data_IF_201221423487
#
_entry.id   IF_201221423487
#
_cell.length_a   1.000
_cell.length_b   1.000
_cell.length_c   1.000
_cell.angle_alpha   90.00
_cell.angle_beta   90.00
_cell.angle_gamma   90.00
#
_symmetry.space_group_name_H-M   'P 1'
#
loop_
_entity.id
_entity.type
_entity.pdbx_description
1 polymer ?
#
# COMPACT_ATOMS: atom_id res chain seq x y z
N UNK A 1 20.39 -6.13 -12.12
CA UNK A 1 21.29 -7.45 -9.97
C UNK A 1 20.10 -8.37 -10.10
N UNK A 2 18.80 -8.09 -10.55
CA UNK A 2 18.14 -9.22 -10.31
C UNK A 2 17.74 -10.40 -11.17
N UNK A 3 18.40 -10.34 -12.41
CA UNK A 3 18.79 -11.32 -13.46
C UNK A 3 19.70 -12.50 -13.32
N UNK A 4 21.07 -12.00 -12.31
CA UNK A 4 21.74 -12.77 -12.19
C UNK A 4 21.56 -14.06 -10.74
N UNK A 5 20.87 -13.76 -9.65
CA UNK A 5 20.17 -14.38 -9.18
C UNK A 5 19.16 -15.48 -9.45
N UNK A 6 19.12 -15.61 -10.45
CA UNK A 6 18.02 -16.62 -11.75
C UNK A 6 18.71 -17.88 -12.18
N UNK A 7 20.07 -17.27 -12.74
CA UNK A 7 20.59 -18.76 -12.93
C UNK A 7 21.55 -19.29 -12.16
N UNK A 8 21.56 -18.72 -11.03
CA UNK A 8 22.14 -19.68 -9.74
C UNK A 8 21.44 -20.45 -8.77
N UNK A 9 19.60 -19.97 -8.88
CA UNK A 9 18.53 -21.09 -8.58
C UNK A 9 18.39 -21.79 -10.01
N UNK A 10 18.98 -22.00 -10.75
CA UNK A 10 18.12 -23.08 -11.44
C UNK A 10 19.55 -23.82 -11.73
N UNK A 11 20.74 -24.07 -11.50
CA UNK A 11 21.56 -24.78 -11.06
C UNK A 11 21.40 -25.36 -9.74
N UNK A 12 20.92 -24.43 -8.59
CA UNK A 12 20.87 -24.94 -7.19
C UNK A 12 19.79 -25.46 -7.29
N UNK A 13 18.34 -26.25 -8.15
CA UNK A 13 17.72 -26.54 -7.96
C UNK A 13 17.93 -28.07 -8.33
N UNK A 14 18.60 -28.17 -9.25
CA UNK A 14 19.01 -29.95 -10.23
C UNK A 14 19.92 -30.21 -8.60
N UNK A 15 20.70 -29.57 -8.12
CA UNK A 15 21.55 -30.09 -6.98
C UNK A 15 21.07 -30.40 -5.75
N UNK A 16 19.22 -30.15 -5.51
CA UNK A 16 18.24 -30.45 -4.33
C UNK A 16 17.75 -31.71 -4.14
N UNK A 17 17.88 -32.31 -5.43
CA UNK A 17 16.41 -33.30 -5.61
C UNK A 17 17.61 -34.74 -4.63
N UNK A 18 18.76 -34.72 -4.58
CA UNK A 18 19.02 -35.89 -3.58
C UNK A 18 19.36 -35.66 -1.98
N UNK A 19 18.92 -34.85 -0.93
CA UNK A 19 19.11 -34.34 0.07
C UNK A 19 17.50 -34.71 0.60
N UNK A 20 16.48 -35.38 0.43
CA UNK A 20 15.00 -35.30 1.43
C UNK A 20 15.16 -36.61 1.63
N UNK A 21 15.83 -37.12 2.97
CA UNK A 21 15.13 -38.08 3.39
C UNK A 21 16.05 -39.10 4.79
N UNK A 22 16.22 -37.95 6.10
CA UNK A 22 16.54 -39.21 6.74
C UNK A 22 15.98 -38.64 8.19
N UNK A 23 14.80 -39.31 8.52
CA UNK A 23 13.72 -39.45 9.49
C UNK A 23 15.28 -41.04 10.47
N UNK A 24 15.65 -40.44 11.61
CA UNK A 24 16.22 -41.25 12.46
C UNK A 24 15.26 -42.75 12.99
N UNK A 25 15.23 -43.97 11.79
CA UNK A 25 15.08 -45.06 12.46
C UNK A 25 16.45 -46.07 12.42
N UNK A 26 16.73 -46.28 13.21
CA UNK A 26 18.01 -47.66 13.36
C UNK A 26 18.03 -48.60 12.58
N UNK A 27 19.11 -48.95 11.46
CA UNK A 27 18.63 -49.72 10.11
C UNK A 27 20.02 -49.96 9.97
N UNK A 28 19.88 -51.47 9.92
CA UNK A 28 20.88 -51.98 9.28
C UNK A 28 21.56 -51.73 8.33
N UNK A 29 23.09 -51.41 7.76
CA UNK A 29 23.89 -51.53 6.64
C UNK A 29 23.30 -51.87 5.40
N UNK A 30 22.64 -51.57 4.75
CA UNK A 30 22.43 -52.06 3.60
C UNK A 30 23.29 -51.31 2.73
N UNK A 31 24.12 -52.15 2.62
CA UNK A 31 24.97 -51.54 0.68
C UNK A 31 24.32 -51.39 -0.12
N UNK A 32 24.25 -50.00 -0.09
CA UNK A 32 23.91 -49.15 -1.57
C UNK A 32 24.69 -50.03 -2.63
N UNK A 33 23.85 -50.81 -3.31
CA UNK A 33 23.92 -51.37 -4.50
C UNK A 33 24.23 -50.26 -5.49
N UNK A 34 25.42 -49.55 -6.00
CA UNK A 34 24.96 -48.88 -7.19
C UNK A 34 25.11 -49.25 -8.18
N UNK A 35 23.79 -49.54 -8.57
CA UNK A 35 23.66 -49.87 -10.33
C UNK A 35 24.99 -49.35 -11.37
N UNK A 36 25.08 -50.48 -11.62
CA UNK A 36 26.42 -50.29 -12.80
C UNK A 36 26.09 -49.28 -14.09
N UNK A 37 25.88 -47.84 -14.12
CA UNK A 37 25.48 -46.85 -15.14
C UNK A 37 26.27 -46.87 -16.08
N UNK A 38 26.42 -47.67 -17.61
CA UNK A 38 27.24 -47.32 -18.41
C UNK A 38 27.79 -45.44 -18.10
N UNK A 39 29.60 -45.40 -18.47
CA UNK A 39 29.89 -44.70 -18.12
C UNK A 39 30.13 -43.78 -19.69
N UNK A 40 29.60 -42.45 -20.00
CA UNK A 40 29.77 -42.01 -21.00
C UNK A 40 31.09 -40.94 -20.91
N UNK A 41 31.72 -40.63 -22.13
CA UNK A 41 32.78 -40.02 -22.03
C UNK A 41 32.49 -38.21 -21.44
N UNK A 42 33.53 -37.77 -21.03
CA UNK A 42 33.49 -36.59 -20.22
C UNK A 42 33.39 -35.54 -21.45
N UNK A 43 33.53 -35.54 -22.49
CA UNK A 43 32.77 -34.82 -23.34
C UNK A 43 31.42 -34.80 -23.42
N UNK A 44 30.34 -35.91 -23.74
CA UNK A 44 29.45 -36.14 -24.13
C UNK A 44 28.96 -35.81 -22.69
N UNK A 45 29.33 -35.71 -21.98
CA UNK A 45 28.90 -35.48 -20.30
C UNK A 45 28.52 -34.04 -20.15
N UNK A 46 29.51 -33.92 -20.29
CA UNK A 46 29.57 -31.93 -20.81
C UNK A 46 28.53 -31.46 -21.55
N UNK A 47 28.31 -31.84 -23.02
CA UNK A 47 27.44 -31.72 -23.46
C UNK A 47 26.15 -32.02 -23.37
N UNK A 48 25.99 -33.10 -22.41
CA UNK A 48 24.78 -33.79 -22.29
C UNK A 48 24.04 -32.75 -21.12
N UNK A 49 24.80 -32.47 -20.35
CA UNK A 49 24.59 -31.45 -19.34
C UNK A 49 24.42 -29.80 -19.37
N UNK A 50 25.24 -29.46 -20.67
CA UNK A 50 24.86 -28.10 -21.30
C UNK A 50 23.63 -28.17 -21.50
N UNK A 51 23.27 -29.32 -22.38
CA UNK A 51 21.62 -29.16 -23.16
C UNK A 51 20.83 -29.08 -21.97
N UNK A 52 20.80 -30.12 -21.35
CA UNK A 52 19.69 -30.53 -19.71
C UNK A 52 19.29 -29.46 -19.09
N UNK A 53 20.85 -28.22 -19.04
CA UNK A 53 20.47 -26.83 -18.45
C UNK A 53 19.67 -25.92 -19.13
N UNK A 54 19.23 -26.28 -20.77
CA UNK A 54 18.05 -25.21 -21.35
C UNK A 54 16.94 -25.23 -21.44
N UNK A 55 16.77 -26.46 -19.99
CA UNK A 55 15.01 -26.79 -20.19
C UNK A 55 14.19 -25.49 -19.94
N UNK A 56 13.35 -25.09 -19.94
CA UNK A 56 12.54 -23.92 -19.74
C UNK A 56 13.49 -22.37 -20.35
N UNK A 57 14.84 -22.55 -20.76
CA UNK A 57 15.06 -21.35 -21.27
C UNK A 57 14.28 -20.44 -22.10
N UNK A 58 13.95 -21.29 -22.99
CA UNK A 58 13.07 -20.44 -24.41
C UNK A 58 11.71 -19.63 -24.09
N UNK A 59 11.48 -20.44 -23.24
CA UNK A 59 10.28 -19.37 -22.45
C UNK A 59 10.32 -18.29 -21.40
N UNK A 60 11.76 -18.31 -20.56
CA UNK A 60 12.28 -17.58 -20.18
C UNK A 60 12.55 -16.32 -21.10
N UNK A 61 13.01 -16.62 -21.79
CA UNK A 61 13.37 -15.74 -23.13
C UNK A 61 12.17 -14.47 -23.20
N UNK A 62 11.54 -15.54 -23.64
CA UNK A 62 9.93 -14.70 -24.51
C UNK A 62 9.34 -14.29 -23.26
N UNK A 63 8.75 -14.70 -22.11
CA UNK A 63 7.99 -14.19 -20.94
C UNK A 63 8.67 -13.79 -19.85
N UNK A 64 9.97 -13.43 -20.23
CA UNK A 64 10.31 -12.50 -18.97
C UNK A 64 11.50 -11.24 -19.63
N UNK A 65 12.23 -12.00 -20.73
CA UNK A 65 13.30 -11.17 -21.51
C UNK A 65 12.47 -10.36 -23.01
N UNK A 66 11.37 -10.66 -23.31
CA UNK A 66 10.27 -10.14 -24.45
C UNK A 66 11.13 -10.68 -25.62
N UNK A 67 11.97 -11.55 -26.20
CA UNK A 67 12.74 -11.96 -27.10
C UNK A 67 11.85 -12.71 -27.88
N UNK A 68 11.74 -12.08 -29.11
CA UNK A 68 10.84 -12.60 -30.09
C UNK A 68 12.24 -13.94 -30.77
N UNK A 69 11.10 -15.22 -30.45
CA UNK A 69 12.16 -16.55 -31.59
C UNK A 69 12.52 -16.31 -32.66
N UNK A 70 12.17 -15.76 -33.38
CA UNK A 70 12.66 -14.88 -34.97
C UNK A 70 14.09 -14.97 -34.84
N UNK A 71 14.78 -14.11 -33.51
CA UNK A 71 16.00 -13.77 -33.56
C UNK A 71 17.02 -14.62 -32.98
N UNK A 72 16.25 -16.13 -32.84
CA UNK A 72 17.14 -16.98 -31.64
C UNK A 72 18.69 -16.56 -32.44
N UNK A 73 18.88 -16.42 -33.29
CA UNK A 73 20.08 -16.43 -33.78
C UNK A 73 21.06 -15.55 -33.77
N UNK A 74 21.10 -14.09 -33.04
CA UNK A 74 20.93 -13.01 -32.48
C UNK A 74 21.12 -13.31 -30.88
N UNK A 75 20.10 -14.13 -30.78
CA UNK A 75 20.71 -14.63 -29.38
C UNK A 75 22.02 -15.47 -28.78
N UNK A 76 21.91 -16.70 -30.03
CA UNK A 76 22.95 -17.64 -29.84
C UNK A 76 24.68 -16.58 -29.94
N UNK A 77 24.98 -15.98 -31.39
CA UNK A 77 25.90 -14.92 -31.44
C UNK A 77 26.44 -14.29 -30.22
N UNK A 78 25.17 -13.21 -29.27
CA UNK A 78 25.55 -12.65 -28.15
C UNK A 78 25.79 -13.99 -27.37
N UNK A 79 25.45 -15.00 -27.32
CA UNK A 79 26.02 -16.22 -26.03
C UNK A 79 27.43 -16.41 -26.51
N UNK A 80 27.71 -16.69 -27.29
CA UNK A 80 29.31 -16.84 -28.32
C UNK A 80 30.16 -15.44 -27.54
N UNK A 81 29.49 -14.34 -27.47
CA UNK A 81 30.42 -13.08 -27.36
C UNK A 81 30.99 -13.46 -26.07
N UNK A 82 32.47 -13.14 -26.50
CA UNK A 82 33.36 -13.62 -24.75
C UNK A 82 33.11 -11.77 -24.39
N UNK A 83 32.74 -10.91 -24.92
CA UNK A 83 33.02 -9.53 -24.45
C UNK A 83 32.03 -8.71 -25.36
N UNK A 84 31.54 -7.94 -24.80
CA UNK A 84 30.40 -6.68 -25.57
C UNK A 84 31.19 -5.33 -26.39
N UNK A 85 31.13 -5.77 -27.48
CA UNK A 85 31.41 -4.53 -28.25
C UNK A 85 30.57 -3.22 -28.05
N UNK A 86 31.31 -2.11 -28.75
CA UNK A 86 30.87 -0.59 -28.61
C UNK A 86 29.35 -0.33 -29.10
N UNK A 87 29.15 -1.00 -30.20
CA UNK A 87 27.98 -1.16 -31.19
C UNK A 87 26.96 -1.91 -29.84
N UNK A 88 27.47 -2.79 -29.10
CA UNK A 88 26.23 -3.59 -28.23
C UNK A 88 26.14 -2.88 -26.84
N UNK A 89 27.23 -2.08 -26.24
CA UNK A 89 26.95 -1.26 -25.62
C UNK A 89 25.81 0.34 -25.75
N UNK A 90 25.83 0.71 -26.90
CA UNK A 90 24.80 1.35 -27.51
C UNK A 90 23.78 0.97 -27.42
N UNK A 91 23.57 -0.29 -28.43
CA UNK A 91 21.95 -1.08 -28.32
C UNK A 91 21.62 -1.24 -27.17
N UNK A 92 22.40 -1.51 -26.16
CA UNK A 92 21.75 -2.21 -24.90
C UNK A 92 21.26 -0.78 -24.02
N UNK A 93 21.98 0.30 -24.32
CA UNK A 93 21.81 1.41 -23.52
C UNK A 93 20.28 2.25 -24.83
N UNK A 94 20.39 1.81 -25.88
CA UNK A 94 19.11 2.35 -26.80
C UNK A 94 18.02 1.24 -26.34
N UNK A 95 17.91 0.47 -25.99
CA UNK A 95 16.91 -0.76 -25.69
C UNK A 95 16.18 -0.44 -24.03
N UNK A 96 17.04 0.28 -23.07
CA UNK A 96 16.94 0.56 -21.83
C UNK A 96 15.82 1.97 -22.14
N UNK A 97 16.27 2.70 -22.77
CA UNK A 97 15.78 3.84 -22.91
C UNK A 97 14.45 3.86 -23.68
N UNK A 98 14.05 2.61 -24.00
CA UNK A 98 12.95 1.98 -24.61
C UNK A 98 11.97 1.80 -23.66
N UNK A 99 12.65 0.87 -22.78
CA UNK A 99 11.90 0.41 -21.55
C UNK A 99 11.36 0.93 -20.61
N UNK A 100 12.28 2.18 -20.85
CA UNK A 100 12.16 3.35 -19.82
C UNK A 100 10.75 3.90 -20.08
N UNK A 101 11.14 4.36 -21.31
CA UNK A 101 10.06 5.21 -21.97
C UNK A 101 8.53 4.44 -21.95
N UNK A 102 8.53 3.16 -22.25
CA UNK A 102 7.77 2.72 -21.79
C UNK A 102 6.64 2.38 -20.80
N UNK A 103 7.39 2.24 -19.40
CA UNK A 103 7.15 2.15 -18.16
C UNK A 103 6.80 3.65 -17.45
N UNK A 104 7.58 4.87 -18.11
CA UNK A 104 7.33 6.06 -18.27
C UNK A 104 5.35 6.58 -18.46
N UNK A 105 5.16 5.82 -20.11
CA UNK A 105 3.66 6.26 -20.59
C UNK A 105 3.10 5.32 -20.13
N UNK A 106 2.99 3.76 -19.71
CA UNK A 106 1.96 2.75 -19.07
C UNK A 106 2.33 3.21 -17.98
N UNK A 107 2.50 3.48 -17.00
CA UNK A 107 2.60 2.85 -15.44
C UNK A 107 3.15 4.46 -14.69
N UNK A 108 4.08 5.13 -15.05
CA UNK A 108 4.17 6.40 -14.40
C UNK A 108 3.32 7.58 -14.84
N UNK A 109 3.18 7.61 -15.47
CA UNK A 109 2.06 9.13 -16.03
C UNK A 109 0.71 8.74 -15.58
N UNK A 110 0.14 7.40 -16.13
CA UNK A 110 -1.35 6.86 -15.43
C UNK A 110 -1.41 6.85 -13.69
N UNK A 111 -0.31 6.34 -13.19
CA UNK A 111 -0.47 6.24 -11.66
C UNK A 111 -0.18 7.77 -11.23
N UNK A 112 -0.08 9.16 -11.71
CA UNK A 112 0.38 10.31 -10.95
C UNK A 112 -0.89 11.12 -11.16
N UNK A 113 -1.56 10.89 -12.83
CA UNK A 113 -3.03 11.57 -13.10
C UNK A 113 -3.87 11.07 -12.31
N UNK A 114 -3.90 9.83 -11.84
CA UNK A 114 -5.19 9.07 -11.03
C UNK A 114 -4.98 9.69 -9.40
N UNK A 115 -3.16 9.95 -9.02
CA UNK A 115 -3.03 10.56 -7.75
C UNK A 115 -3.37 12.36 -7.55
N UNK A 116 -4.07 13.21 -8.68
CA UNK A 116 -4.35 14.26 -8.93
C UNK A 116 -5.84 14.49 -9.49
N UNK A 117 -6.36 13.03 -9.61
CA UNK A 117 -7.85 12.96 -10.27
C UNK A 117 -7.80 14.41 -11.34
N UNK A 118 -7.01 13.52 -12.80
CA UNK A 118 -6.60 14.82 -13.81
C UNK A 118 -7.04 14.47 -14.84
N UNK A 119 -8.92 15.40 -14.30
CA UNK A 119 -9.92 15.72 -14.80
C UNK A 119 -9.78 16.91 -15.43
N UNK A 120 -8.68 17.57 -14.90
CA UNK A 120 -8.54 19.06 -15.79
C UNK A 120 -7.05 18.84 -16.78
N UNK A 121 -6.74 18.13 -16.90
CA UNK A 121 -5.66 17.62 -17.86
C UNK A 121 -4.21 18.26 -17.49
N UNK A 122 -4.02 18.26 -15.93
CA UNK A 122 -2.95 19.19 -15.15
C UNK A 122 -1.42 18.39 -15.97
N UNK A 123 -1.57 16.98 -15.73
CA UNK A 123 -0.59 16.33 -16.09
C UNK A 123 -0.41 16.50 -17.90
N UNK A 124 0.56 17.14 -18.43
CA UNK A 124 0.50 17.43 -19.65
C UNK A 124 1.20 16.26 -20.07
N UNK A 125 1.13 15.18 -20.99
CA UNK A 125 2.33 13.89 -21.12
C UNK A 125 3.77 14.36 -21.83
N UNK A 126 3.23 15.19 -22.94
CA UNK A 126 4.73 15.74 -24.02
C UNK A 126 5.70 16.39 -22.67
N UNK A 127 4.98 17.51 -21.99
CA UNK A 127 6.01 18.12 -21.08
C UNK A 127 6.51 17.59 -20.30
N UNK A 128 6.26 16.72 -19.64
CA UNK A 128 6.54 15.75 -18.64
C UNK A 128 7.81 14.27 -19.16
N UNK A 129 7.54 14.41 -20.61
CA UNK A 129 8.27 13.15 -21.23
C UNK A 129 9.53 14.29 -21.67
N UNK A 130 9.34 15.61 -22.14
CA UNK A 130 9.90 16.52 -22.21
C UNK A 130 11.29 16.85 -20.67
N UNK A 131 10.44 16.74 -19.57
CA UNK A 131 11.16 17.26 -18.28
C UNK A 131 12.11 16.02 -17.99
N UNK A 132 11.39 14.41 -17.64
CA UNK A 132 12.26 13.52 -18.09
C UNK A 132 13.32 13.60 -18.70
N UNK A 133 13.51 13.56 -19.94
CA UNK A 133 14.10 13.70 -21.13
C UNK A 133 15.51 14.93 -20.78
N UNK A 134 15.36 15.93 -20.16
CA UNK A 134 16.16 16.87 -19.49
C UNK A 134 16.76 16.27 -18.20
N UNK A 135 15.78 15.96 -17.48
CA UNK A 135 17.07 15.40 -16.35
C UNK A 135 17.59 14.56 -16.44
N UNK A 136 17.73 13.50 -17.54
CA UNK A 136 18.65 12.48 -18.17
C UNK A 136 19.72 12.95 -18.48
N UNK A 137 19.46 13.49 -19.62
CA UNK A 137 20.47 14.52 -20.40
C UNK A 137 21.20 15.73 -20.01
N UNK A 138 20.96 16.20 -18.64
CA UNK A 138 21.26 17.52 -18.14
C UNK A 138 21.03 18.20 -19.12
N UNK A 139 20.45 18.47 -19.99
CA UNK A 139 20.03 19.19 -21.08
C UNK A 139 18.80 20.22 -20.59
N UNK A 140 18.51 21.47 -20.47
CA UNK A 140 17.38 22.01 -19.76
C UNK A 140 17.04 23.27 -20.64
N UNK A 141 16.33 22.98 -22.01
CA UNK A 141 16.19 24.12 -22.67
C UNK A 141 14.55 25.38 -22.22
N UNK A 142 13.63 24.42 -21.44
CA UNK A 142 12.63 25.01 -20.94
C UNK A 142 12.41 25.61 -19.59
N UNK A 143 13.49 24.94 -18.60
CA UNK A 143 13.77 25.71 -17.52
C UNK A 143 15.52 25.48 -16.66
N UNK A 144 16.46 26.58 -17.40
CA UNK A 144 17.62 26.48 -17.57
C UNK A 144 17.91 26.40 -16.22
N UNK A 145 17.48 27.16 -15.09
CA UNK A 145 18.42 26.97 -13.63
C UNK A 145 17.32 25.87 -12.42
N UNK A 146 16.10 25.24 -13.09
CA UNK A 146 15.74 24.37 -12.35
C UNK A 146 16.61 22.75 -12.41
N UNK A 147 16.99 22.46 -11.15
CA UNK A 147 17.70 20.96 -10.99
C UNK A 147 16.71 20.28 -10.83
N UNK A 148 16.92 18.96 -10.34
CA UNK A 148 16.32 17.55 -9.97
C UNK A 148 15.62 18.40 -8.64
N UNK A 149 16.24 18.46 -7.93
CA UNK A 149 16.09 18.96 -6.54
C UNK A 149 15.06 19.83 -6.41
N UNK A 150 15.05 20.86 -7.06
CA UNK A 150 14.35 22.25 -6.77
C UNK A 150 12.85 21.47 -7.40
N UNK A 151 13.08 21.05 -8.50
CA UNK A 151 12.19 20.36 -9.27
C UNK A 151 10.91 19.27 -7.96
N UNK A 152 11.73 18.47 -7.54
CA UNK A 152 11.30 17.43 -6.30
C UNK A 152 10.55 18.43 -5.48
N UNK A 153 10.97 19.67 -5.00
CA UNK A 153 10.82 20.43 -4.23
C UNK A 153 9.33 21.02 -4.62
N UNK A 154 9.61 21.42 -5.24
CA UNK A 154 8.24 22.21 -6.34
C UNK A 154 7.25 21.52 -6.58
N UNK A 155 7.37 20.60 -6.93
CA UNK A 155 6.54 19.30 -7.24
C UNK A 155 5.35 18.64 -5.81
N UNK A 156 6.37 18.72 -4.93
CA UNK A 156 5.65 17.99 -3.60
C UNK A 156 4.37 18.99 -3.07
N UNK A 157 4.71 20.46 -2.84
CA UNK A 157 3.80 20.93 -2.45
C UNK A 157 2.78 21.59 -3.34
N UNK A 158 3.36 21.27 -4.72
CA UNK A 158 2.18 20.80 -5.70
C UNK A 158 1.13 19.68 -5.35
N UNK A 159 1.57 18.66 -5.76
CA UNK A 159 1.08 17.19 -5.02
C UNK A 159 0.00 17.40 -3.83
N UNK A 160 0.49 18.22 -2.81
CA UNK A 160 -0.45 18.34 -1.91
C UNK A 160 -1.53 18.95 -2.14
N UNK A 161 -0.97 20.33 -3.14
CA UNK A 161 -2.13 20.85 -3.14
C UNK A 161 -3.97 20.55 -3.73
N UNK A 162 -2.62 19.62 -4.96
CA UNK A 162 -4.10 19.37 -6.03
C UNK A 162 -4.67 18.08 -5.21
N UNK A 163 -4.34 17.27 -4.29
CA UNK A 163 -4.72 16.06 -3.31
C UNK A 163 -5.80 16.98 -2.60
N UNK A 164 -5.18 17.95 -1.73
CA UNK A 164 -6.41 18.47 -1.00
C UNK A 164 -7.74 18.80 -1.81
N UNK A 165 -7.43 19.38 -3.19
CA UNK A 165 -8.18 20.23 -3.67
C UNK A 165 -9.05 19.23 -4.14
N UNK A 166 -8.90 17.81 -4.88
CA UNK A 166 -9.47 16.71 -5.54
C UNK A 166 -10.21 16.01 -3.80
N UNK A 167 -9.92 16.23 -3.04
CA UNK A 167 -10.51 15.63 -1.85
C UNK A 167 -11.45 16.24 -1.14
N UNK A 168 -11.28 17.76 -1.35
CA UNK A 168 -12.32 18.66 -1.13
C UNK A 168 -13.58 19.10 -2.10
N UNK A 169 -13.20 18.56 -3.49
CA UNK A 169 -14.18 18.46 -4.41
C UNK A 169 -14.72 17.58 -4.00
N UNK A 170 -14.19 16.08 -3.65
CA UNK A 170 -14.58 14.65 -4.09
C UNK A 170 -15.72 14.39 -2.71
N UNK A 171 -14.98 15.02 -1.41
CA UNK A 171 -15.68 14.99 -0.16
C UNK A 171 -16.24 16.17 0.69
N UNK A 172 -15.96 17.14 0.01
CA UNK A 172 -16.13 18.63 0.94
C UNK A 172 -17.74 18.57 1.37
N UNK A 173 -18.81 18.18 0.63
CA UNK A 173 -19.60 18.04 0.76
C UNK A 173 -20.50 17.06 2.48
N UNK A 174 -19.30 16.06 2.77
CA UNK A 174 -19.55 15.69 3.69
C UNK A 174 -19.06 16.64 4.90
N UNK A 175 -18.13 17.36 4.53
CA UNK A 175 -17.71 18.51 5.46
C UNK A 175 -18.67 19.56 5.74
N UNK A 176 -19.68 20.14 4.80
CA UNK A 176 -20.57 21.13 4.68
C UNK A 176 -21.25 20.74 5.55
N UNK A 177 -21.91 19.46 5.53
CA UNK A 177 -22.88 18.97 6.00
C UNK A 177 -22.96 18.43 7.52
N UNK A 178 -21.85 17.94 7.34
CA UNK A 178 -21.15 17.76 9.13
C UNK A 178 -21.22 18.98 9.93
N UNK A 179 -20.91 19.94 9.35
CA UNK A 179 -20.16 21.05 9.77
C UNK A 179 -21.63 21.84 10.06
N UNK A 180 -22.94 21.58 8.97
CA UNK A 180 -24.09 23.09 9.20
C UNK A 180 -25.08 21.93 10.06
N UNK A 181 -24.75 20.78 10.46
CA UNK A 181 -25.66 19.86 11.51
C UNK A 181 -25.31 20.20 12.92
N UNK A 182 -23.93 20.50 13.20
CA UNK A 182 -23.21 20.61 14.35
C UNK A 182 -23.46 21.74 15.03
N UNK A 183 -23.68 22.99 13.80
CA UNK A 183 -23.91 24.22 14.14
C UNK A 183 -25.41 24.57 14.68
N UNK A 184 -26.59 23.35 13.73
CA UNK A 184 -27.34 23.51 14.56
C UNK A 184 -27.84 22.68 15.53
N UNK A 185 -27.49 21.76 15.51
CA UNK A 185 -27.33 20.78 17.10
C UNK A 185 -26.42 21.22 18.28
N UNK A 186 -25.88 21.78 18.06
CA UNK A 186 -25.26 22.96 19.12
C UNK A 186 -26.29 24.06 20.10
N UNK A 187 -27.89 24.43 19.33
CA UNK A 187 -28.67 25.06 19.71
C UNK A 187 -29.51 23.97 20.49
N UNK A 188 -29.74 22.85 20.53
CA UNK A 188 -30.31 22.30 21.50
C UNK A 188 -30.13 22.27 22.42
N UNK A 189 -31.22 22.45 23.25
CA UNK A 189 -30.92 22.70 25.33
C UNK A 189 -30.37 21.57 25.61
N UNK A 190 -29.91 20.20 25.26
CA UNK A 190 -30.05 19.06 25.91
C UNK A 190 -28.61 18.67 25.32
N UNK A 191 -28.02 19.40 24.64
CA UNK A 191 -26.68 19.33 23.73
C UNK A 191 -25.12 20.37 24.29
N UNK A 192 -24.56 19.52 25.27
CA UNK A 192 -23.72 20.47 25.40
C UNK A 192 -22.40 20.41 24.76
N UNK A 193 -21.61 21.08 24.38
CA UNK A 193 -20.31 21.80 23.45
C UNK A 193 -18.77 21.73 23.82
N UNK A 194 -17.95 21.44 23.82
CA UNK A 194 -16.69 20.98 24.44
C UNK A 194 -15.81 22.04 23.79
N UNK A 195 -14.94 22.02 24.57
CA UNK A 195 -13.71 23.57 23.36
C UNK A 195 -13.05 23.02 22.33
N UNK A 196 -13.24 21.33 22.30
CA UNK A 196 -12.72 21.11 20.99
C UNK A 196 -13.49 20.64 19.70
N UNK A 197 -14.92 20.84 20.22
CA UNK A 197 -15.66 21.17 19.69
C UNK A 197 -16.55 19.45 18.80
N UNK A 198 -16.21 19.14 19.86
CA UNK A 198 -17.26 17.74 20.47
C UNK A 198 -18.45 18.13 20.89
N UNK A 199 -19.54 17.48 20.41
CA UNK A 199 -21.03 17.51 21.00
C UNK A 199 -21.61 16.34 21.52
N UNK A 200 -21.88 16.28 22.96
CA UNK A 200 -23.06 15.15 23.33
C UNK A 200 -23.82 15.74 24.33
N UNK A 201 -25.01 14.62 24.26
CA UNK A 201 -26.09 14.72 24.95
C UNK A 201 -25.90 13.58 25.98
N UNK A 202 -26.32 13.95 27.44
CA UNK A 202 -26.63 12.95 28.15
C UNK A 202 -27.80 11.96 28.34
N UNK A 203 -27.94 10.85 27.79
CA UNK A 203 -28.71 10.14 27.63
C UNK A 203 -29.37 9.38 29.27
N UNK A 204 -28.13 9.05 29.53
CA UNK A 204 -28.44 8.21 31.35
C UNK A 204 -26.93 8.85 31.60
N UNK A 205 -27.43 9.54 33.09
CA UNK A 205 -26.07 9.59 34.05
C UNK A 205 -25.71 8.81 34.46
N UNK A 206 -24.32 8.14 34.71
CA UNK A 206 -24.11 7.07 35.70
C UNK A 206 -22.94 7.82 36.55
N UNK A 207 -23.01 6.82 37.77
CA UNK A 207 -22.71 7.52 39.14
C UNK A 207 -21.51 7.09 39.25
N UNK A 208 -21.03 6.16 38.51
CA UNK A 208 -19.56 5.35 39.02
C UNK A 208 -18.41 6.41 39.15
N UNK A 209 -17.23 5.62 38.91
CA UNK A 209 -15.70 6.19 38.64
C UNK A 209 -15.97 6.86 36.86
N UNK A 210 -14.67 7.90 36.60
CA UNK A 210 -15.21 8.47 35.45
C UNK A 210 -13.34 7.77 34.96
N UNK A 211 -13.49 7.24 34.00
CA UNK A 211 -12.17 6.70 33.34
C UNK A 211 -10.74 7.75 33.29
N UNK A 212 -9.86 7.51 33.28
CA UNK A 212 -8.61 8.13 32.59
C UNK A 212 -8.08 7.89 31.53
N UNK A 213 -6.96 8.94 30.88
CA UNK A 213 -6.57 8.67 29.12
C UNK A 213 -6.05 7.32 29.24
N UNK A 214 -5.53 6.77 30.09
CA UNK A 214 -4.54 5.41 30.24
C UNK A 214 -5.33 4.23 31.00
N UNK A 215 -6.86 4.58 31.42
CA UNK A 215 -7.65 3.38 31.71
C UNK A 215 -8.13 2.33 30.04
N UNK A 216 -8.67 1.14 30.75
CA UNK A 216 -8.94 0.34 29.67
C UNK A 216 -10.56 0.03 30.07
N UNK A 217 -11.30 0.66 29.02
CA UNK A 217 -13.05 0.31 29.26
C UNK A 217 -13.94 -0.53 28.36
N UNK A 218 -15.03 -0.88 29.36
CA UNK A 218 -15.94 -1.78 28.66
C UNK A 218 -17.09 -0.89 27.80
N UNK A 219 -17.70 -1.25 26.83
CA UNK A 219 -18.57 -0.05 26.29
C UNK A 219 -19.31 -1.20 25.51
N UNK A 220 -20.72 -0.87 25.27
CA UNK A 220 -21.81 -0.91 24.41
C UNK A 220 -21.41 0.46 23.81
N UNK A 221 -22.13 0.18 21.98
CA UNK A 221 -21.86 1.50 21.12
C UNK A 221 -22.36 0.93 19.99
N UNK A 222 -22.66 2.21 19.02
CA UNK A 222 -23.64 2.12 17.83
C UNK A 222 -22.87 3.38 17.26
N UNK A 223 -22.47 3.37 16.36
CA UNK A 223 -21.69 3.98 15.78
C UNK A 223 -22.03 4.45 13.95
N UNK A 224 -22.90 5.49 13.59
CA UNK A 224 -23.75 5.93 12.39
C UNK A 224 -23.37 7.23 11.73
N UNK A 225 -23.58 7.39 10.34
CA UNK A 225 -22.54 8.70 9.80
C UNK A 225 -24.41 9.29 9.82
N UNK A 226 -23.90 10.24 9.11
CA UNK A 226 -25.43 11.52 9.44
C UNK A 226 -26.44 11.01 8.86
N UNK A 227 -26.63 9.93 7.40
CA UNK A 227 -27.80 9.81 6.64
C UNK A 227 -28.71 8.07 7.67
N UNK A 228 -27.68 8.26 8.89
CA UNK A 228 -28.34 6.79 9.52
C UNK A 228 -27.17 5.42 9.54
N UNK A 229 -26.57 5.30 8.01
CA UNK A 229 -25.97 4.18 7.93
C UNK A 229 -24.96 3.82 9.32
N UNK A 230 -25.69 2.70 9.77
CA UNK A 230 -24.71 1.94 10.49
C UNK A 230 -23.44 1.34 10.38
N UNK A 231 -22.49 2.03 10.82
CA UNK A 231 -20.91 1.35 10.61
C UNK A 231 -20.11 -0.09 11.39
N UNK A 232 -20.64 0.50 12.75
CA UNK A 232 -20.18 -0.68 13.56
C UNK A 232 -21.31 -0.34 15.09
N UNK A 233 -21.66 -1.76 15.29
CA UNK A 233 -22.18 -2.01 16.58
C UNK A 233 -21.83 -2.88 17.39
N UNK A 234 -21.47 -2.76 18.96
CA UNK A 234 -21.65 -3.69 19.70
C UNK A 234 -22.79 -4.49 19.60
N UNK A 235 -23.90 -3.92 19.31
CA UNK A 235 -25.20 -4.41 19.90
C UNK A 235 -25.80 -5.29 18.84
N UNK A 236 -25.17 -5.42 17.64
CA UNK A 236 -25.43 -6.16 15.88
C UNK A 236 -24.43 -7.54 16.67
N UNK A 237 -23.33 -7.39 17.82
CA UNK A 237 -22.59 -8.51 17.81
C UNK A 237 -22.92 -8.97 19.09
N UNK A 238 -24.02 -8.44 19.89
CA UNK A 238 -24.51 -8.93 20.98
C UNK A 238 -23.20 -8.87 22.28
N UNK A 239 -22.13 -8.34 22.12
CA UNK A 239 -20.83 -8.28 22.73
C UNK A 239 -20.41 -6.80 22.96
N UNK A 240 -20.01 -6.56 24.20
CA UNK A 240 -19.83 -5.25 24.60
C UNK A 240 -18.28 -5.41 23.93
N UNK A 241 -17.75 -4.38 23.74
CA UNK A 241 -16.09 -4.26 23.38
C UNK A 241 -15.31 -3.52 24.55
N UNK A 242 -13.80 -3.90 24.38
CA UNK A 242 -12.89 -3.42 25.55
C UNK A 242 -11.70 -2.37 24.46
N UNK A 243 -12.05 -1.17 24.92
CA UNK A 243 -10.47 -0.34 24.87
C UNK A 243 -9.62 0.30 25.24
N UNK A 244 -8.51 0.64 24.67
CA UNK A 244 -7.81 1.46 26.32
C UNK A 244 -8.16 3.10 25.41
N UNK A 245 -8.50 4.17 26.08
CA UNK A 245 -9.20 5.41 26.17
C UNK A 245 -8.06 6.02 25.02
N UNK A 246 -6.87 5.86 25.46
CA UNK A 246 -5.82 5.98 24.04
C UNK A 246 -6.09 5.82 23.12
N UNK A 247 -6.34 4.42 22.59
CA UNK A 247 -6.51 4.17 21.62
C UNK A 247 -7.81 4.08 20.67
N UNK A 248 -8.35 4.92 20.52
CA UNK A 248 -9.68 5.15 19.97
C UNK A 248 -9.66 6.63 19.41
N UNK A 249 -10.65 6.84 18.89
CA UNK A 249 -10.45 8.16 17.82
C UNK A 249 -11.10 9.03 18.93
N UNK A 250 -10.12 10.64 18.44
CA UNK A 250 -10.10 11.55 19.63
C UNK A 250 -11.18 11.76 20.61
N UNK A 251 -12.51 12.24 19.90
CA UNK A 251 -13.73 12.31 20.22
C UNK A 251 -14.35 11.51 21.11
N UNK A 252 -13.70 10.53 20.79
CA UNK A 252 -14.08 8.84 21.86
C UNK A 252 -13.11 9.30 23.51
N UNK A 253 -11.65 9.03 23.48
CA UNK A 253 -10.56 9.55 24.46
C UNK A 253 -11.40 10.83 25.55
N UNK A 254 -11.88 11.70 24.56
CA UNK A 254 -12.60 13.17 25.28
C UNK A 254 -13.72 12.81 25.85
N UNK A 255 -14.49 12.09 25.29
CA UNK A 255 -15.62 11.68 25.74
C UNK A 255 -15.51 10.84 27.28
N UNK A 256 -15.15 9.63 27.12
CA UNK A 256 -14.87 8.19 27.82
C UNK A 256 -13.92 9.26 29.06
N UNK A 257 -12.99 9.87 29.35
CA UNK A 257 -12.93 10.92 30.28
C UNK A 257 -13.27 12.11 31.03
N UNK A 258 -14.72 11.75 30.44
CA UNK A 258 -15.90 12.87 31.21
C UNK A 258 -17.07 12.07 31.66
N UNK A 259 -16.92 10.63 31.15
CA UNK A 259 -18.01 10.00 31.21
C UNK A 259 -18.11 8.85 32.34
N UNK A 260 -18.97 9.29 33.48
CA UNK A 260 -19.11 8.20 34.76
C UNK A 260 -19.27 6.83 34.47
N UNK A 261 -18.64 5.43 34.83
CA UNK A 261 -19.28 4.61 34.46
C UNK A 261 -20.59 4.80 35.14
N UNK A 262 -21.53 4.09 33.74
CA UNK A 262 -23.06 3.45 33.95
C UNK A 262 -23.70 4.44 33.00
N UNK A 263 -22.73 5.64 32.75
CA UNK A 263 -23.29 6.46 32.14
C UNK A 263 -23.94 6.45 30.09
N UNK A 264 -24.67 6.63 29.67
CA UNK A 264 -25.02 6.24 27.93
C UNK A 264 -25.20 7.81 27.50
N UNK A 265 -24.58 8.12 26.56
CA UNK A 265 -24.15 9.59 25.98
C UNK A 265 -24.50 9.07 24.35
N UNK A 266 -25.17 10.73 23.42
CA UNK A 266 -24.70 10.41 22.25
C UNK A 266 -24.11 11.38 22.11
N UNK A 267 -22.78 10.89 21.49
CA UNK A 267 -21.56 11.71 20.68
C UNK A 267 -22.12 12.29 19.26
N UNK A 268 -21.58 13.68 19.09
CA UNK A 268 -21.70 14.35 17.72
C UNK A 268 -20.53 14.64 17.42
N UNK A 269 -19.51 13.70 16.92
CA UNK A 269 -18.20 13.66 16.49
C UNK A 269 -17.79 14.75 15.28
N UNK A 270 -17.12 15.79 15.39
CA UNK A 270 -16.58 16.29 14.44
C UNK A 270 -16.00 15.82 13.61
N UNK A 271 -15.28 15.91 11.77
CA UNK A 271 -14.31 15.00 11.52
C UNK A 271 -13.36 15.25 11.56
N UNK A 272 -12.43 16.39 12.32
CA UNK A 272 -11.35 16.38 12.78
C UNK A 272 -10.83 15.73 14.38
N UNK A 273 -11.50 15.31 15.22
CA UNK A 273 -11.74 14.30 16.32
C UNK A 273 -12.52 12.89 15.91
N UNK A 274 -12.71 12.86 14.70
CA UNK A 274 -12.51 11.24 14.06
C UNK A 274 -11.55 10.90 12.86
N UNK A 275 -12.14 10.93 12.04
CA UNK A 275 -10.60 10.26 10.79
C UNK A 275 -10.19 11.28 9.53
N UNK A 276 -10.76 12.62 9.93
CA UNK A 276 -10.35 13.62 9.27
C UNK A 276 -10.67 13.38 7.12
N UNK A 277 -9.35 13.36 6.07
CA UNK A 277 -9.22 12.86 5.40
C UNK A 277 -9.58 11.36 5.36
N UNK A 278 -9.38 10.51 6.24
CA UNK A 278 -9.13 9.59 5.72
C UNK A 278 -10.28 8.36 5.36
N UNK A 279 -9.83 7.66 4.43
CA UNK A 279 -11.26 6.64 3.65
C UNK A 279 -11.06 5.16 4.91
N UNK A 280 -11.76 5.47 5.33
CA UNK A 280 -12.16 3.81 6.08
C UNK A 280 -12.95 2.87 5.48
N UNK A 281 -13.44 2.98 4.13
CA UNK A 281 -14.56 1.98 3.78
C UNK A 281 -15.47 2.70 3.73
N UNK A 282 -16.96 2.62 4.45
CA UNK A 282 -17.98 3.20 4.91
C UNK A 282 -18.00 4.63 5.44
N UNK A 283 -16.77 4.86 6.50
CA UNK A 283 -16.67 6.09 6.49
C UNK A 283 -15.86 6.78 5.78
N UNK A 284 -16.33 7.90 4.72
CA UNK A 284 -15.79 8.67 3.72
C UNK A 284 -15.30 10.08 4.18
N UNK A 285 -14.23 10.39 4.08
CA UNK A 285 -13.33 11.79 4.33
C UNK A 285 -14.22 12.64 4.36
N UNK A 286 -13.58 13.57 5.58
CA UNK A 286 -14.41 15.03 6.32
C UNK A 286 -16.12 14.14 6.67
N UNK A 287 -16.80 12.93 6.63
CA UNK A 287 -17.37 12.46 7.98
C UNK A 287 -17.72 12.89 8.90
N UNK A 288 -18.62 13.70 9.80
CA UNK A 288 -18.58 13.32 11.01
C UNK A 288 -19.65 12.53 11.49
N UNK A 289 -19.06 12.07 12.64
CA UNK A 289 -19.56 10.73 13.32
C UNK A 289 -20.79 10.89 14.65
N UNK A 290 -21.57 10.01 14.63
CA UNK A 290 -22.50 10.20 15.62
C UNK A 290 -22.40 8.46 16.06
N UNK A 291 -22.30 8.84 17.60
CA UNK A 291 -22.22 7.49 18.19
C UNK A 291 -23.41 7.49 19.68
N UNK A 292 -24.20 6.60 19.43
CA UNK A 292 -24.33 5.84 21.69
C UNK A 292 -23.44 5.23 21.72
N UNK A 293 -23.00 5.73 22.94
CA UNK A 293 -22.00 4.95 23.88
C UNK A 293 -22.60 4.62 25.47
N UNK A 294 -22.60 3.38 25.67
CA UNK A 294 -22.79 3.21 27.18
C UNK A 294 -21.41 2.65 27.93
N UNK A 295 -21.21 3.11 28.47
CA UNK A 295 -19.74 2.79 29.59
C UNK A 295 -20.11 1.93 30.52
N UNK A 296 -19.84 0.39 30.53
CA UNK A 296 -20.25 -0.25 31.41
C UNK A 296 -19.34 -0.73 32.64
N UNK A 297 -17.78 -0.74 32.38
CA UNK A 297 -16.85 -0.36 33.57
C UNK A 297 -15.61 -0.07 33.05
N UNK A 298 -14.83 0.30 34.33
CA UNK A 298 -13.39 0.25 33.99
C UNK A 298 -12.50 -0.78 34.09
N UNK A 299 -11.90 -1.52 33.21
CA UNK A 299 -10.72 -2.76 33.15
C UNK A 299 -9.59 -2.34 33.46
N UNK A 300 -9.38 -3.56 34.80
CA UNK A 300 -8.01 -3.32 35.45
C UNK A 300 -7.62 -3.82 34.55
#
# INVERSE_FOLDING_TARGET
MRSLKFLTLVVAAMLCMTATAASKKKTKKTALVVEKVDTISARDFSYLFGRANTNGLKNYLVQRLGVDTTYMADFVQGFDAKQMTEADRRLKARLAGMEIREQVENQIIPQISRQIDDSLQILQREQFVAGFRAGISGQNDLMPNVTSDSAQTVIRKQMEYYQTAMMERKYGENRRQGEAFLAQNAKKDSVKVTPSGLQYKVLVQGTGEVPTATSRVKVNYEGRLLDGTVFDSSYKRNEPSTFGCNQVIKGWTEALTMMPVGSKWELYIPQQLAYGSQDKGTIKPFSMLIFTVELLSIEK
#
